data_IF_372620078607
#
_entry.id   IF_372620078607
#
_cell.length_a   1.000
_cell.length_b   1.000
_cell.length_c   1.000
_cell.angle_alpha   90.00
_cell.angle_beta   90.00
_cell.angle_gamma   90.00
#
_symmetry.space_group_name_H-M   'P 1'
#
loop_
_entity.id
_entity.type
_entity.pdbx_description
1 polymer ?
#
# COMPACT_ATOMS: atom_id res chain seq x y z
N UNK A 1 -21.13 23.74 4.36
CA UNK A 1 -20.24 23.33 2.91
C UNK A 1 -19.63 22.02 3.83
N UNK A 2 -18.95 21.70 3.33
CA UNK A 2 -17.61 20.38 3.35
C UNK A 2 -16.98 20.74 1.88
N UNK A 3 -15.04 20.55 2.05
CA UNK A 3 -14.59 20.06 1.24
C UNK A 3 -13.67 19.05 1.20
N UNK A 4 -13.32 18.26 0.14
CA UNK A 4 -12.46 17.02 0.43
C UNK A 4 -11.46 17.10 -0.81
N UNK A 5 -10.24 17.41 -0.45
CA UNK A 5 -9.15 17.97 -1.41
C UNK A 5 -7.71 16.59 -0.36
N UNK A 6 -6.85 16.15 -1.50
CA UNK A 6 -5.75 15.88 -1.40
C UNK A 6 -5.11 16.78 -0.31
N UNK A 7 -4.07 16.11 0.58
CA UNK A 7 -2.66 16.58 0.89
C UNK A 7 -1.61 16.52 0.92
N UNK A 8 -1.64 16.06 -0.58
CA UNK A 8 0.15 16.09 -1.41
C UNK A 8 -0.60 16.39 -2.59
N UNK A 9 0.71 16.82 -3.38
CA UNK A 9 0.44 17.76 -4.71
C UNK A 9 1.80 17.85 -5.31
N UNK A 10 1.61 17.93 -6.51
CA UNK A 10 2.85 18.91 -7.23
C UNK A 10 3.35 19.98 -7.44
N UNK A 11 4.08 20.63 -7.03
CA UNK A 11 4.71 22.08 -7.17
C UNK A 11 3.60 22.44 -8.25
N UNK A 12 2.91 23.77 -8.44
CA UNK A 12 2.12 24.67 -9.24
C UNK A 12 1.44 24.06 -10.18
N UNK A 13 0.81 22.97 -9.80
CA UNK A 13 -0.29 21.80 -10.22
C UNK A 13 -1.30 22.37 -10.01
N UNK A 14 -2.53 22.02 -10.86
CA UNK A 14 -3.93 22.27 -10.18
C UNK A 14 -4.50 21.21 -9.05
N UNK A 15 -4.87 21.66 -8.13
CA UNK A 15 -5.84 21.07 -6.65
C UNK A 15 -6.76 20.79 -7.06
N UNK A 16 -7.41 19.35 -7.02
CA UNK A 16 -9.17 19.63 -7.47
C UNK A 16 -9.24 20.18 -5.99
N UNK A 17 -10.60 20.45 -5.88
CA UNK A 17 -11.14 20.83 -4.18
C UNK A 17 -12.78 20.35 -4.70
N UNK A 18 -13.16 18.68 -4.10
CA UNK A 18 -14.64 18.51 -4.21
C UNK A 18 -15.62 19.10 -3.17
N UNK A 19 -16.84 19.94 -3.35
CA UNK A 19 -17.03 21.08 -2.45
C UNK A 19 -18.25 20.48 -3.13
N UNK A 20 -18.89 20.23 -1.12
CA UNK A 20 -20.52 20.08 -1.34
C UNK A 20 -21.34 21.72 -0.36
N UNK A 21 -22.21 22.55 -0.57
CA UNK A 21 -22.43 23.11 -0.74
C UNK A 21 -23.92 23.93 -0.44
N UNK A 22 -24.25 24.81 0.25
CA UNK A 22 -25.60 25.00 0.24
C UNK A 22 -25.80 26.72 0.82
N UNK A 23 -26.21 27.54 -0.18
CA UNK A 23 -26.60 28.71 0.28
C UNK A 23 -25.26 29.84 0.48
N UNK A 24 -24.05 29.64 -0.74
CA UNK A 24 -23.08 30.09 -0.12
C UNK A 24 -22.74 30.82 -1.59
N UNK A 25 -22.14 32.05 -1.93
CA UNK A 25 -21.74 32.28 -3.38
C UNK A 25 -20.44 32.06 -3.63
N UNK A 26 -19.53 31.92 -2.50
CA UNK A 26 -18.34 31.50 -2.85
C UNK A 26 -17.34 31.17 -1.68
N UNK A 27 -16.17 30.68 -1.64
CA UNK A 27 -14.97 30.91 -0.42
C UNK A 27 -13.64 31.20 -0.94
N UNK A 28 -12.29 31.27 -0.11
CA UNK A 28 -11.33 31.51 -0.04
C UNK A 28 -10.66 30.52 0.28
N UNK A 29 -9.46 29.75 -0.64
CA UNK A 29 -8.65 29.35 -0.23
C UNK A 29 -6.91 29.96 -0.03
N UNK A 30 -6.57 29.34 1.73
CA UNK A 30 -5.94 30.51 2.05
C UNK A 30 -4.71 29.53 2.21
N UNK A 31 -3.19 29.69 1.35
CA UNK A 31 -2.12 28.89 1.59
C UNK A 31 -1.32 29.44 2.73
N UNK A 32 -0.56 28.90 3.47
CA UNK A 32 0.57 29.35 4.74
C UNK A 32 1.28 28.60 4.53
N UNK A 33 2.23 29.04 4.24
CA UNK A 33 4.05 28.20 4.21
C UNK A 33 3.97 28.21 5.77
N UNK A 34 4.84 27.05 6.11
CA UNK A 34 5.12 26.23 7.52
C UNK A 34 6.52 26.29 7.04
N UNK A 35 7.09 26.63 8.22
CA UNK A 35 8.73 26.78 8.30
C UNK A 35 9.43 25.53 9.43
N UNK A 36 8.88 25.17 8.93
CA UNK A 36 9.18 23.57 9.74
C UNK A 36 9.49 22.52 8.85
N UNK A 37 10.36 21.37 8.75
CA UNK A 37 10.69 20.45 8.18
C UNK A 37 9.00 19.70 8.15
N UNK A 38 9.44 18.62 6.99
CA UNK A 38 7.81 17.92 6.72
C UNK A 38 7.52 16.47 7.57
N UNK A 39 8.81 15.94 8.89
CA UNK A 39 8.91 15.54 9.58
C UNK A 39 9.00 15.91 11.10
N UNK A 40 8.56 17.52 10.94
CA UNK A 40 8.74 18.01 12.36
C UNK A 40 7.84 17.44 12.96
N UNK A 41 7.48 16.88 14.71
CA UNK A 41 7.09 16.39 15.41
C UNK A 41 5.59 17.57 15.87
N UNK A 42 5.68 18.64 15.66
CA UNK A 42 5.10 19.69 16.08
C UNK A 42 3.87 19.91 14.61
N UNK A 43 3.97 19.01 13.85
CA UNK A 43 3.25 19.19 12.35
C UNK A 43 2.38 17.22 12.98
N UNK A 44 2.45 17.28 13.97
CA UNK A 44 1.72 15.60 14.71
C UNK A 44 0.02 16.46 15.39
N UNK A 45 0.13 17.68 15.89
CA UNK A 45 -0.63 18.10 16.28
C UNK A 45 -1.84 18.89 15.65
N UNK A 46 -3.05 19.38 16.10
CA UNK A 46 -3.67 20.68 15.68
C UNK A 46 -2.92 21.83 16.10
N UNK A 47 -2.33 22.81 14.67
CA UNK A 47 -1.82 23.79 15.02
C UNK A 47 -2.78 24.84 16.05
N UNK A 48 -1.99 25.54 17.12
CA UNK A 48 -2.72 26.67 17.81
C UNK A 48 -1.92 28.05 17.55
N UNK A 49 -3.20 29.03 17.93
CA UNK A 49 -2.09 30.33 18.18
C UNK A 49 -0.63 30.48 17.86
N UNK A 50 -0.27 30.09 19.01
CA UNK A 50 1.61 30.17 18.95
C UNK A 50 2.06 29.48 18.18
N UNK A 51 1.37 28.14 17.27
CA UNK A 51 2.22 27.81 15.84
C UNK A 51 1.81 28.22 14.80
N UNK A 52 0.68 29.22 14.86
CA UNK A 52 -0.07 30.19 13.47
C UNK A 52 1.20 31.12 13.63
N UNK A 53 1.06 32.21 14.70
CA UNK A 53 2.57 33.15 14.85
C UNK A 53 3.89 32.66 14.65
N UNK A 54 4.33 31.59 14.61
CA UNK A 54 5.89 31.54 14.99
C UNK A 54 6.22 30.60 13.79
N UNK A 55 5.31 30.04 13.21
CA UNK A 55 5.75 29.20 12.10
C UNK A 55 4.86 29.18 10.56
N UNK A 56 3.85 30.18 10.83
CA UNK A 56 3.05 29.77 9.11
C UNK A 56 3.34 31.65 8.87
N UNK A 57 3.33 31.21 7.96
CA UNK A 57 2.96 32.60 6.68
C UNK A 57 2.04 32.46 6.14
N UNK A 58 0.87 33.40 5.73
CA UNK A 58 0.20 33.45 4.89
C UNK A 58 1.20 34.22 3.38
N UNK A 59 1.11 33.49 2.12
CA UNK A 59 1.59 33.47 1.21
C UNK A 59 1.00 33.40 -0.13
N UNK A 60 -0.51 33.00 -0.30
CA UNK A 60 -1.54 32.73 -1.44
C UNK A 60 -2.70 33.04 -0.52
N UNK A 61 -4.06 33.60 -1.29
CA UNK A 61 -5.06 33.25 -1.24
C UNK A 61 -5.93 33.65 -2.45
N UNK A 62 -6.58 33.10 -2.65
CA UNK A 62 -7.66 32.75 -3.86
C UNK A 62 -8.96 32.85 -3.45
N UNK A 63 -9.75 33.79 -4.14
CA UNK A 63 -11.02 33.85 -3.86
C UNK A 63 -12.15 32.43 -4.83
N UNK A 64 -12.83 32.10 -4.64
CA UNK A 64 -13.46 30.76 -5.62
C UNK A 64 -14.68 31.55 -5.47
N UNK A 65 -15.65 31.70 -6.67
CA UNK A 65 -17.36 31.52 -6.68
C UNK A 65 -17.85 30.30 -7.30
N UNK A 66 -19.04 29.90 -6.46
CA UNK A 66 -19.76 28.95 -6.57
C UNK A 66 -20.82 29.11 -7.26
N UNK A 67 -21.12 28.20 -7.88
CA UNK A 67 -22.50 28.48 -8.87
C UNK A 67 -23.36 29.04 -8.26
N UNK A 68 -24.55 29.46 -8.03
CA UNK A 68 -25.36 29.72 -7.80
C UNK A 68 -27.15 29.02 -8.07
N UNK A 69 -27.39 27.91 -7.44
CA UNK A 69 -28.38 27.09 -8.57
C UNK A 69 -29.72 28.45 -7.87
N UNK A 70 -30.48 28.01 -8.93
CA UNK A 70 -32.48 28.56 -8.41
C UNK A 70 -32.60 27.24 -7.32
N UNK A 71 -33.04 27.78 -6.19
CA UNK A 71 -33.47 27.03 -5.09
C UNK A 71 -32.59 26.74 -3.48
N UNK A 72 -32.58 26.68 -2.28
CA UNK A 72 -32.47 25.82 -1.76
C UNK A 72 -31.75 24.84 -1.52
N UNK A 73 -30.98 24.31 -2.27
CA UNK A 73 -30.79 22.78 -2.50
C UNK A 73 -29.12 22.26 -2.26
N UNK A 74 -28.66 21.15 -1.86
CA UNK A 74 -27.71 21.27 -1.94
C UNK A 74 -27.02 20.94 -3.39
N UNK A 75 -26.10 21.42 -3.07
CA UNK A 75 -25.20 21.35 -4.80
C UNK A 75 -23.63 20.69 -4.19
N UNK A 76 -23.20 20.24 -5.42
CA UNK A 76 -21.64 19.59 -5.21
C UNK A 76 -20.94 20.17 -6.55
N UNK A 77 -19.57 19.66 -6.44
CA UNK A 77 -18.54 20.80 -7.86
C UNK A 77 -17.64 20.19 -7.75
N UNK A 78 -16.82 20.87 -8.29
CA UNK A 78 -14.93 20.47 -8.16
C UNK A 78 -14.14 21.80 -8.76
N UNK A 79 -13.71 22.60 -8.19
CA UNK A 79 -12.80 23.87 -8.43
C UNK A 79 -11.79 23.57 -8.12
N UNK A 80 -10.39 23.87 -9.59
CA UNK A 80 -9.38 23.84 -9.64
C UNK A 80 -8.59 24.92 -8.93
N UNK A 81 -7.38 24.62 -7.59
CA UNK A 81 -6.96 25.83 -7.30
C UNK A 81 -5.33 25.74 -7.21
N UNK A 82 -4.71 26.54 -7.82
CA UNK A 82 -2.95 26.22 -8.14
C UNK A 82 -2.84 26.02 -6.83
N UNK A 83 -1.73 25.04 -6.80
CA UNK A 83 -0.86 25.02 -5.75
C UNK A 83 0.33 25.61 -5.87
N UNK A 84 0.52 26.48 -4.38
CA UNK A 84 1.83 27.10 -4.25
C UNK A 84 3.51 26.19 -4.87
N UNK A 85 4.81 26.81 -4.48
CA UNK A 85 6.01 25.91 -4.62
C UNK A 85 6.19 24.98 -3.69
N UNK A 86 7.15 24.39 -3.69
CA UNK A 86 7.51 23.09 -2.64
C UNK A 86 7.20 23.46 -1.21
N UNK A 87 7.07 22.80 -0.41
CA UNK A 87 7.29 22.58 0.59
C UNK A 87 6.38 22.31 1.48
N UNK A 88 5.73 22.46 2.55
CA UNK A 88 4.79 21.82 3.57
C UNK A 88 3.96 23.10 3.60
N UNK A 89 2.82 23.15 3.69
CA UNK A 89 1.88 24.42 3.90
C UNK A 89 0.61 24.00 4.76
N UNK A 90 0.21 24.69 5.54
CA UNK A 90 -1.58 24.80 5.86
C UNK A 90 -2.25 25.34 5.02
N UNK A 91 -3.30 24.50 4.27
CA UNK A 91 -3.77 24.77 3.36
C UNK A 91 -5.30 25.19 4.45
N UNK A 92 -6.06 26.39 4.37
CA UNK A 92 -7.38 26.68 5.02
C UNK A 92 -8.19 27.26 3.88
N UNK A 93 -9.61 26.38 4.16
CA UNK A 93 -10.72 27.21 3.43
C UNK A 93 -11.96 27.92 4.21
N UNK A 94 -11.65 28.95 3.67
CA UNK A 94 -12.46 30.44 4.86
C UNK A 94 -13.74 30.40 4.05
N UNK A 95 -15.43 30.19 4.31
CA UNK A 95 -16.46 30.28 3.96
C UNK A 95 -16.85 31.84 4.59
N UNK A 96 -16.76 32.73 3.86
CA UNK A 96 -17.83 34.11 4.49
C UNK A 96 -17.80 34.06 5.92
N UNK A 97 -19.12 34.32 6.56
CA UNK A 97 -19.53 34.86 7.89
C UNK A 97 -19.53 32.83 8.57
N UNK A 98 -19.42 31.92 8.03
CA UNK A 98 -18.80 30.33 8.33
C UNK A 98 -17.66 30.37 9.07
N UNK A 99 -16.54 30.97 8.62
CA UNK A 99 -15.25 31.09 8.96
C UNK A 99 -14.55 29.54 8.10
N UNK A 100 -13.70 29.34 9.08
CA UNK A 100 -12.42 28.58 8.58
C UNK A 100 -13.65 26.56 8.24
N UNK A 101 -13.74 26.54 7.74
CA UNK A 101 -14.40 25.06 7.31
C UNK A 101 -13.29 23.76 6.85
N UNK A 102 -12.33 24.04 6.46
CA UNK A 102 -11.17 22.73 6.55
C UNK A 102 -9.79 23.50 6.74
N UNK A 103 -9.25 22.84 7.49
CA UNK A 103 -7.33 23.36 7.56
C UNK A 103 -7.12 21.78 8.01
N UNK A 104 -6.06 21.75 6.90
CA UNK A 104 -5.12 20.36 6.82
C UNK A 104 -3.81 21.21 6.43
N UNK A 105 -2.70 20.13 6.72
CA UNK A 105 -1.37 20.21 6.22
C UNK A 105 -1.55 19.58 4.47
N UNK A 106 -1.10 20.29 3.70
CA UNK A 106 -0.23 20.33 2.40
C UNK A 106 1.12 20.63 2.33
N UNK A 107 1.15 18.92 1.73
CA UNK A 107 2.85 19.02 1.81
C UNK A 107 3.04 18.90 -0.43
N UNK A 108 3.28 20.10 -0.59
CA UNK A 108 4.10 19.61 -2.07
C UNK A 108 5.29 19.70 -2.46
N UNK A 109 5.71 18.66 -3.09
CA UNK A 109 6.54 18.31 -3.88
C UNK A 109 6.68 17.61 -4.99
N UNK A 110 7.77 17.45 -5.95
CA UNK A 110 8.09 16.93 -7.09
C UNK A 110 8.03 15.51 -6.85
N UNK A 111 8.69 14.73 -5.41
CA UNK A 111 9.09 13.40 -5.74
C UNK A 111 8.34 12.22 -5.68
N UNK A 112 8.33 11.22 -6.03
CA UNK A 112 7.43 10.16 -6.08
C UNK A 112 8.65 9.18 -5.72
N UNK A 113 8.71 7.93 -4.93
CA UNK A 113 9.23 6.79 -4.54
C UNK A 113 8.66 5.49 -4.96
N UNK A 114 9.89 4.66 -5.62
CA UNK A 114 8.98 3.32 -6.22
C UNK A 114 9.99 2.24 -4.42
N UNK A 115 9.43 1.58 -4.83
CA UNK A 115 10.53 0.47 -3.34
C UNK A 115 10.01 -1.26 -4.02
N UNK A 116 10.86 -1.79 -3.98
CA UNK A 116 10.29 -3.69 -4.31
C UNK A 116 11.82 -4.14 -3.22
N UNK A 117 11.59 -5.62 -3.11
CA UNK A 117 12.48 -6.08 -2.61
C UNK A 117 13.41 -6.87 -3.65
N UNK A 118 14.73 -7.25 -3.66
CA UNK A 118 14.96 -7.70 -5.05
C UNK A 118 16.72 -8.97 -4.14
N UNK A 119 16.93 -9.53 -5.14
CA UNK A 119 17.49 -10.70 -4.15
C UNK A 119 18.67 -10.75 -3.33
N UNK A 120 19.45 -11.58 -2.36
CA UNK A 120 20.50 -10.79 -1.94
C UNK A 120 20.27 -9.89 -0.54
N UNK A 121 18.98 -10.20 -0.50
CA UNK A 121 18.38 -9.00 0.78
C UNK A 121 18.29 -7.92 0.52
N UNK A 122 18.21 -7.55 -0.02
CA UNK A 122 18.02 -5.68 -0.45
C UNK A 122 16.34 -5.08 -1.09
N UNK A 123 16.28 -4.20 -0.39
CA UNK A 123 15.78 -3.06 -1.51
C UNK A 123 16.10 -2.19 -2.17
N UNK A 124 15.51 -2.42 -3.68
CA UNK A 124 16.02 -1.21 -4.35
C UNK A 124 14.84 -0.15 -4.58
N UNK A 125 14.95 0.76 -4.35
CA UNK A 125 14.09 2.14 -4.41
C UNK A 125 14.59 3.53 -5.89
N UNK A 126 13.71 3.68 -6.55
CA UNK A 126 14.00 4.43 -7.09
C UNK A 126 12.63 6.08 -7.23
N UNK A 127 13.85 7.16 -6.97
CA UNK A 127 13.42 8.12 -7.10
C UNK A 127 12.94 9.36 -8.31
N UNK A 128 11.89 8.88 -8.67
CA UNK A 128 11.04 9.54 -9.69
C UNK A 128 10.87 11.18 -9.72
N UNK A 129 10.17 12.01 -10.83
CA UNK A 129 9.61 12.73 -10.70
C UNK A 129 7.99 12.76 -10.76
N UNK A 130 7.01 13.00 -10.27
CA UNK A 130 5.82 12.38 -10.05
C UNK A 130 4.52 12.81 -11.05
N UNK A 131 5.54 13.62 -11.86
CA UNK A 131 4.56 14.50 -12.84
C UNK A 131 4.92 13.59 -14.15
N UNK A 132 6.15 13.75 -14.47
CA UNK A 132 6.55 12.74 -15.95
C UNK A 132 7.25 11.67 -15.86
N UNK A 133 7.66 10.82 -14.20
CA UNK A 133 7.85 9.67 -14.55
C UNK A 133 9.62 9.30 -14.45
N UNK A 134 9.90 10.23 -14.93
CA UNK A 134 11.39 10.24 -15.42
C UNK A 134 12.43 10.14 -13.56
N UNK A 135 13.63 9.56 -13.29
CA UNK A 135 14.37 9.40 -12.82
C UNK A 135 15.03 10.65 -12.37
N UNK A 136 15.37 10.63 -10.73
CA UNK A 136 15.67 11.97 -10.20
C UNK A 136 17.21 11.34 -9.78
N UNK A 137 18.37 11.67 -10.52
CA UNK A 137 19.55 11.61 -9.72
C UNK A 137 20.19 12.65 -8.91
N UNK A 138 21.00 12.00 -8.11
CA UNK A 138 21.45 12.77 -6.72
C UNK A 138 20.46 13.47 -5.48
N UNK A 139 19.42 12.93 -5.90
CA UNK A 139 18.09 13.19 -4.82
C UNK A 139 18.71 12.16 -3.56
N UNK A 140 18.90 13.17 -2.09
CA UNK A 140 19.25 12.39 -1.05
C UNK A 140 17.99 12.19 -0.19
N UNK A 141 17.71 10.51 -0.36
CA UNK A 141 16.92 9.33 0.69
C UNK A 141 17.81 9.31 1.94
N UNK A 142 16.43 9.49 2.58
CA UNK A 142 16.80 9.87 4.42
C UNK A 142 15.40 8.42 4.89
N UNK A 143 16.49 7.77 5.19
CA UNK A 143 15.80 6.19 5.78
C UNK A 143 15.66 6.39 7.14
N UNK A 144 14.42 6.02 7.68
CA UNK A 144 13.93 6.22 9.17
C UNK A 144 13.32 4.44 9.86
N UNK A 145 13.82 4.70 10.78
CA UNK A 145 13.07 3.77 12.27
C UNK A 145 12.11 4.13 12.60
N UNK A 146 10.90 3.48 13.10
CA UNK A 146 10.04 4.19 13.96
C UNK A 146 10.00 3.30 15.47
N UNK A 147 10.29 3.42 16.49
CA UNK A 147 10.43 3.06 18.06
C UNK A 147 9.23 3.75 18.67
N UNK A 148 8.43 2.96 19.21
CA UNK A 148 7.37 3.73 20.28
C UNK A 148 6.73 5.31 19.75
N UNK A 149 6.54 5.51 18.51
CA UNK A 149 6.05 6.84 17.58
C UNK A 149 6.91 8.07 17.38
N UNK A 150 8.39 7.39 17.55
CA UNK A 150 9.65 8.70 17.47
C UNK A 150 10.15 7.71 16.29
N UNK A 151 10.62 8.65 15.11
CA UNK A 151 11.20 8.43 14.31
C UNK A 151 12.80 9.09 14.36
N UNK A 152 13.42 8.17 13.95
CA UNK A 152 14.96 8.35 14.04
C UNK A 152 15.44 8.15 12.94
N UNK A 153 16.22 8.67 11.82
CA UNK A 153 17.20 8.54 10.65
C UNK A 153 17.87 7.59 11.00
N UNK A 154 18.53 6.51 10.31
CA UNK A 154 19.43 5.52 10.37
C UNK A 154 20.59 5.30 9.61
N UNK A 155 19.66 5.91 8.03
CA UNK A 155 20.72 6.08 6.91
C UNK A 155 20.26 6.79 6.22
N UNK A 156 21.16 8.27 5.14
CA UNK A 156 20.79 8.68 3.92
C UNK A 156 21.96 8.14 3.23
N UNK A 157 21.51 8.15 1.88
CA UNK A 157 21.96 7.62 0.31
C UNK A 157 21.35 8.99 -0.81
N UNK A 158 22.78 8.83 -1.54
CA UNK A 158 22.30 9.81 -2.48
C UNK A 158 21.81 8.53 -4.11
N UNK A 159 20.80 9.07 -4.84
CA UNK A 159 20.29 8.34 -6.03
C UNK A 159 21.58 8.50 -6.58
N UNK A 160 21.72 7.22 -7.48
CA UNK A 160 22.55 7.01 -8.92
C UNK A 160 22.16 8.20 -9.92
N UNK A 161 22.51 7.93 -11.21
CA UNK A 161 22.01 8.29 -12.60
C UNK A 161 21.23 7.50 -13.13
N UNK A 162 19.99 6.77 -12.48
CA UNK A 162 19.26 5.92 -12.97
C UNK A 162 17.91 6.28 -11.86
N UNK A 163 18.34 7.52 -10.69
CA UNK A 163 17.49 7.76 -9.86
C UNK A 163 17.56 6.38 -9.09
N UNK A 164 18.14 5.84 -8.74
CA UNK A 164 18.24 4.43 -7.77
C UNK A 164 18.84 4.57 -6.66
N UNK A 165 18.71 3.90 -5.14
CA UNK A 165 19.42 3.73 -4.34
C UNK A 165 18.70 2.26 -4.04
N UNK A 166 20.15 1.60 -3.14
CA UNK A 166 19.72 0.27 -2.17
C UNK A 166 20.35 0.02 -0.90
N UNK A 167 19.54 -0.41 -0.27
CA UNK A 167 19.77 -0.66 0.96
C UNK A 167 19.42 -2.37 1.36
N UNK A 168 19.69 -2.42 2.52
CA UNK A 168 19.79 -4.27 3.36
C UNK A 168 18.24 -4.27 3.57
N UNK A 169 17.94 -5.47 3.46
CA UNK A 169 16.40 -5.98 3.96
C UNK A 169 17.19 -6.96 4.93
N UNK A 170 16.97 -6.48 6.36
CA UNK A 170 17.34 -7.03 7.43
C UNK A 170 16.55 -6.90 8.62
N UNK A 171 16.33 -8.58 9.46
CA UNK A 171 15.67 -8.21 10.33
C UNK A 171 15.94 -7.70 11.83
N UNK A 172 17.00 -7.00 11.55
CA UNK A 172 17.79 -5.90 12.59
C UNK A 172 17.17 -4.78 12.47
N UNK A 173 17.07 -4.53 11.28
CA UNK A 173 17.04 -2.86 10.52
C UNK A 173 15.02 -2.62 10.30
N UNK A 174 14.11 -1.66 11.00
CA UNK A 174 12.81 -2.23 10.63
C UNK A 174 12.48 -1.02 10.07
N UNK A 175 13.06 -0.66 8.76
CA UNK A 175 12.73 0.84 8.21
C UNK A 175 11.09 0.96 8.77
N UNK A 176 11.43 2.04 8.90
CA UNK A 176 9.43 2.61 8.96
C UNK A 176 8.58 3.32 7.69
N UNK A 177 9.72 4.18 6.86
CA UNK A 177 10.03 4.79 5.92
C UNK A 177 11.06 5.80 5.39
N UNK A 178 10.62 6.29 3.94
CA UNK A 178 11.82 7.41 4.20
C UNK A 178 11.35 8.82 3.46
N UNK A 179 11.64 10.19 3.33
CA UNK A 179 11.66 11.24 2.70
C UNK A 179 13.09 11.78 1.62
N UNK A 180 12.73 12.27 0.66
CA UNK A 180 13.43 12.53 -0.57
C UNK A 180 13.38 14.11 -0.22
N UNK A 181 14.90 14.82 -0.13
CA UNK A 181 15.22 15.68 -0.52
C UNK A 181 16.13 15.97 -1.91
N UNK A 182 16.37 17.38 -2.72
CA UNK A 182 17.10 18.01 -3.25
C UNK A 182 16.64 19.21 -3.76
N UNK A 183 17.76 20.03 -4.05
CA UNK A 183 17.83 21.15 -4.40
C UNK A 183 16.71 22.28 -2.47
N UNK A 184 15.79 22.71 -3.46
CA UNK A 184 14.70 23.37 -2.57
C UNK A 184 13.62 22.76 -2.28
N UNK A 185 13.15 21.84 -2.97
CA UNK A 185 12.42 20.49 -2.68
C UNK A 185 12.59 19.72 -0.86
N UNK A 186 12.03 20.33 -0.34
CA UNK A 186 12.26 19.56 1.01
C UNK A 186 10.35 18.74 1.73
N UNK A 187 9.46 19.24 0.65
CA UNK A 187 8.62 19.33 1.34
C UNK A 187 7.92 17.72 1.22
N UNK A 188 8.61 16.46 1.08
CA UNK A 188 8.35 15.36 0.73
C UNK A 188 7.64 14.90 2.27
N UNK A 189 6.66 14.60 2.35
CA UNK A 189 6.25 14.08 4.25
C UNK A 189 6.87 12.49 3.88
N UNK A 190 6.76 11.73 5.38
CA UNK A 190 7.14 10.07 5.70
C UNK A 190 6.46 9.07 4.45
N UNK A 191 7.28 8.70 3.57
CA UNK A 191 6.61 7.67 2.89
C UNK A 191 7.05 6.19 3.27
N UNK A 192 5.97 5.67 4.05
CA UNK A 192 6.44 4.39 4.28
C UNK A 192 6.61 3.19 3.85
N UNK A 193 7.70 2.50 4.00
CA UNK A 193 7.67 1.10 3.48
C UNK A 193 6.39 0.02 3.70
N UNK A 194 6.29 -0.19 2.63
CA UNK A 194 4.89 -1.23 2.86
C UNK A 194 5.37 -2.71 2.67
N UNK A 195 5.73 -3.46 4.09
CA UNK A 195 5.99 -5.01 4.38
C UNK A 195 5.01 -5.89 3.33
N UNK A 196 4.94 -5.42 2.67
CA UNK A 196 4.63 -6.69 1.21
C UNK A 196 5.15 -8.04 1.59
N UNK A 197 4.22 -9.11 1.98
CA UNK A 197 5.28 -10.51 1.73
C UNK A 197 5.49 -10.30 0.65
N UNK A 198 6.75 -10.28 0.40
CA UNK A 198 7.49 -10.98 -1.08
C UNK A 198 7.72 -12.04 -0.25
N UNK A 199 6.81 -13.17 -0.90
CA UNK A 199 7.35 -14.62 -1.49
C UNK A 199 8.72 -14.85 -1.75
N UNK A 200 9.46 -15.32 -0.88
CA UNK A 200 11.25 -15.45 -0.90
C UNK A 200 11.03 -16.13 -2.80
N UNK A 201 11.15 -14.93 -3.95
CA UNK A 201 12.03 -15.97 -4.90
C UNK A 201 13.13 -17.07 -4.66
N UNK A 202 13.25 -17.04 -3.16
CA UNK A 202 14.72 -18.33 -2.97
C UNK A 202 14.18 -19.49 -3.08
N UNK A 203 12.77 -19.42 -3.39
CA UNK A 203 11.57 -21.20 -3.01
C UNK A 203 12.03 -21.63 -5.12
N UNK A 204 12.94 -21.56 -4.84
CA UNK A 204 13.68 -21.97 -6.28
C UNK A 204 13.14 -23.89 -6.60
N UNK A 205 12.46 -24.17 -5.67
CA UNK A 205 11.90 -25.70 -5.75
C UNK A 205 10.97 -26.07 -4.50
N UNK A 206 10.14 -26.11 -4.30
CA UNK A 206 8.53 -27.04 -3.97
C UNK A 206 8.33 -28.22 -4.64
N UNK A 207 8.05 -28.90 -3.70
CA UNK A 207 7.05 -30.28 -3.69
C UNK A 207 6.37 -29.68 -3.53
N UNK A 208 5.10 -29.96 -4.26
CA UNK A 208 4.03 -30.11 -4.55
C UNK A 208 2.66 -31.12 -4.92
N UNK A 209 1.89 -31.39 -4.00
CA UNK A 209 0.78 -32.06 -4.53
C UNK A 209 -0.53 -32.05 -5.01
N UNK A 210 -1.23 -31.59 -5.92
CA UNK A 210 -2.52 -30.99 -5.95
C UNK A 210 -3.55 -32.61 -5.34
N UNK A 211 -4.26 -32.36 -4.68
CA UNK A 211 -5.75 -33.69 -4.74
C UNK A 211 -6.76 -32.89 -5.30
N UNK A 212 -7.77 -33.92 -5.92
CA UNK A 212 -8.72 -33.41 -6.64
C UNK A 212 -9.86 -34.50 -6.14
N UNK A 213 -11.06 -34.39 -6.13
CA UNK A 213 -12.45 -35.14 -5.90
C UNK A 213 -13.23 -35.28 -6.88
N UNK A 214 -14.35 -36.01 -7.94
CA UNK A 214 -14.77 -35.62 -8.77
C UNK A 214 -15.64 -34.55 -8.29
N UNK A 215 -16.26 -34.55 -6.61
CA UNK A 215 -17.78 -33.81 -6.22
C UNK A 215 -16.74 -32.57 -5.29
N UNK A 216 -17.73 -32.11 -5.09
CA UNK A 216 -17.56 -31.13 -3.94
C UNK A 216 -18.32 -31.36 -2.35
N UNK A 217 -19.28 -32.36 -2.69
CA UNK A 217 -19.91 -33.15 -1.11
C UNK A 217 -20.11 -34.52 -1.70
N UNK A 218 -20.34 -35.34 -0.82
CA UNK A 218 -20.61 -36.43 -0.38
C UNK A 218 -21.52 -37.11 0.22
N UNK A 219 -22.54 -38.15 0.55
CA UNK A 219 -23.11 -38.49 1.20
C UNK A 219 -22.84 -39.90 2.00
N UNK A 220 -23.07 -40.16 3.23
CA UNK A 220 -22.63 -41.49 4.03
C UNK A 220 -22.51 -42.76 3.02
N UNK A 221 -21.67 -43.06 3.27
CA UNK A 221 -21.53 -44.67 2.27
C UNK A 221 -21.03 -44.66 0.73
N UNK A 222 -21.31 -43.26 -0.10
CA UNK A 222 -20.45 -43.05 -0.86
C UNK A 222 -18.79 -43.22 -1.15
N UNK A 223 -18.51 -43.65 -2.70
CA UNK A 223 -17.00 -43.86 -2.81
C UNK A 223 -16.98 -42.41 -2.95
N UNK A 224 -15.68 -42.01 -2.60
CA UNK A 224 -14.68 -40.62 -2.70
C UNK A 224 -13.79 -41.40 -4.15
N UNK A 225 -13.88 -40.89 -5.13
CA UNK A 225 -12.94 -41.14 -6.24
C UNK A 225 -11.33 -39.86 -6.19
N UNK A 226 -10.04 -39.95 -5.76
CA UNK A 226 -9.30 -39.11 -5.65
C UNK A 226 -8.37 -39.19 -6.74
N UNK A 227 -7.54 -38.01 -7.35
CA UNK A 227 -6.82 -37.54 -8.42
C UNK A 227 -5.70 -36.93 -7.62
N UNK A 228 -4.61 -37.53 -7.72
CA UNK A 228 -3.40 -36.71 -7.18
C UNK A 228 -2.50 -36.65 -8.36
N UNK A 229 -1.96 -35.14 -8.34
CA UNK A 229 -0.80 -34.66 -9.44
C UNK A 229 0.12 -34.20 -8.51
N UNK A 230 1.19 -34.51 -8.21
CA UNK A 230 2.47 -34.41 -8.14
C UNK A 230 3.87 -34.05 -9.36
N UNK A 231 3.98 -32.68 -8.59
CA UNK A 231 4.64 -31.74 -9.58
C UNK A 231 5.79 -30.98 -8.39
N UNK A 232 7.03 -30.23 -9.21
CA UNK A 232 8.04 -29.61 -8.32
C UNK A 232 7.83 -28.15 -9.18
N UNK A 233 7.62 -27.29 -8.83
CA UNK A 233 7.58 -26.03 -9.02
C UNK A 233 9.06 -24.98 -8.77
N UNK A 234 8.92 -24.23 -9.71
CA UNK A 234 10.29 -23.34 -10.14
C UNK A 234 9.62 -22.08 -10.53
N UNK A 235 10.71 -20.95 -9.85
CA UNK A 235 10.31 -19.66 -10.91
C UNK A 235 9.27 -19.58 -11.72
N UNK A 236 9.97 -19.96 -12.81
CA UNK A 236 9.39 -19.73 -14.49
C UNK A 236 8.90 -21.75 -14.95
N UNK A 237 9.09 -22.56 -13.75
CA UNK A 237 8.69 -23.55 -15.06
C UNK A 237 8.24 -24.88 -13.61
N UNK A 238 7.41 -25.86 -14.27
CA UNK A 238 6.55 -26.61 -13.29
C UNK A 238 7.16 -28.30 -14.02
N UNK A 239 7.24 -29.06 -13.45
CA UNK A 239 8.19 -30.67 -13.76
C UNK A 239 7.73 -31.59 -12.75
N UNK A 240 6.54 -32.43 -13.74
CA UNK A 240 5.99 -33.79 -12.64
C UNK A 240 7.02 -34.53 -12.31
N UNK A 241 6.56 -35.02 -10.58
CA UNK A 241 7.23 -36.44 -10.38
C UNK A 241 6.88 -37.72 -10.88
N UNK A 242 7.50 -38.36 -11.76
CA UNK A 242 6.96 -39.80 -11.70
C UNK A 242 7.92 -40.59 -10.91
N UNK A 243 6.91 -41.75 -10.93
CA UNK A 243 7.46 -43.09 -10.43
C UNK A 243 7.36 -43.28 -9.02
N UNK A 244 6.63 -41.97 -8.08
CA UNK A 244 7.32 -41.68 -6.77
C UNK A 244 6.21 -42.49 -5.49
N UNK A 245 6.30 -42.50 -4.86
CA UNK A 245 5.58 -43.72 -3.46
C UNK A 245 4.70 -42.06 -3.04
N UNK A 246 3.47 -42.59 -2.62
CA UNK A 246 2.72 -41.99 -1.90
C UNK A 246 1.94 -42.61 -0.46
N UNK A 247 1.74 -41.88 0.40
CA UNK A 247 0.44 -42.86 1.39
C UNK A 247 -0.62 -41.63 1.58
N UNK A 248 -1.75 -42.11 0.76
CA UNK A 248 -2.81 -41.49 0.42
C UNK A 248 -3.43 -41.70 1.97
N UNK A 249 -4.18 -40.73 2.64
CA UNK A 249 -4.61 -41.01 4.30
C UNK A 249 -6.04 -40.26 4.61
N UNK A 250 -7.29 -40.65 4.29
CA UNK A 250 -8.84 -40.12 4.78
C UNK A 250 -8.68 -40.22 6.39
N UNK A 251 -9.32 -39.03 6.69
CA UNK A 251 -9.39 -38.43 7.57
C UNK A 251 -10.48 -37.92 7.87
N UNK A 252 -11.42 -38.22 9.22
CA UNK A 252 -12.74 -37.59 9.28
C UNK A 252 -12.98 -36.20 10.11
N UNK A 253 -14.18 -35.90 10.23
CA UNK A 253 -14.78 -34.57 10.87
C UNK A 253 -13.91 -34.18 12.02
N UNK A 254 -13.01 -35.79 13.22
CA UNK A 254 -12.84 -35.27 13.99
C UNK A 254 -11.04 -35.25 13.73
N UNK A 255 -10.59 -35.13 12.67
CA UNK A 255 -9.71 -35.50 12.03
C UNK A 255 -9.04 -37.11 12.29
N UNK A 256 -9.58 -38.41 12.90
CA UNK A 256 -9.15 -39.12 12.77
C UNK A 256 -9.22 -39.93 11.78
N UNK A 257 -8.43 -40.71 11.51
CA UNK A 257 -7.36 -41.54 10.44
C UNK A 257 -8.71 -42.70 10.26
N UNK A 258 -9.37 -42.56 8.75
CA UNK A 258 -10.39 -44.11 8.87
C UNK A 258 -9.95 -44.32 7.34
N UNK A 259 -9.08 -44.42 6.61
CA UNK A 259 -8.34 -44.86 5.59
C UNK A 259 -7.30 -44.60 5.09
N UNK A 260 -6.55 -45.53 4.44
CA UNK A 260 -5.27 -45.52 4.10
C UNK A 260 -4.52 -46.53 2.45
N UNK A 261 -4.05 -45.83 2.37
CA UNK A 261 -3.82 -46.14 0.38
C UNK A 261 -1.97 -46.04 0.16
N UNK A 262 -1.74 -47.20 -0.24
CA UNK A 262 -0.80 -46.45 -0.90
C UNK A 262 -0.52 -46.39 -2.72
N UNK A 263 0.25 -45.42 -3.20
CA UNK A 263 -0.14 -44.87 -4.24
C UNK A 263 0.99 -44.77 -5.07
N UNK A 264 1.34 -45.03 -6.11
CA UNK A 264 2.25 -44.51 -7.00
C UNK A 264 1.76 -43.76 -8.29
N UNK A 265 3.30 -42.57 -8.71
CA UNK A 265 2.63 -41.63 -9.86
C UNK A 265 3.21 -42.61 -11.16
N UNK A 266 2.08 -41.96 -11.86
CA UNK A 266 2.80 -42.80 -13.61
C UNK A 266 3.62 -41.56 -14.05
N UNK A 267 4.03 -42.04 -15.26
CA UNK A 267 4.72 -40.80 -16.17
C UNK A 267 4.48 -39.15 -16.04
N UNK A 268 3.11 -38.87 -15.85
CA UNK A 268 2.43 -37.68 -15.53
C UNK A 268 2.37 -37.25 -14.50
N UNK A 269 3.11 -38.17 -13.51
CA UNK A 269 3.44 -37.50 -12.10
C UNK A 269 1.84 -37.51 -11.38
N UNK A 270 1.34 -38.13 -11.98
CA UNK A 270 -0.59 -38.55 -11.25
C UNK A 270 -0.78 -40.11 -11.16
N UNK A 271 -1.41 -40.30 -10.00
CA UNK A 271 -2.21 -41.06 -9.25
C UNK A 271 -3.66 -41.48 -9.18
N UNK A 272 -4.54 -41.90 -9.03
CA UNK A 272 -5.83 -42.37 -9.15
C UNK A 272 -5.96 -43.30 -7.69
N UNK A 273 -6.85 -42.72 -6.96
CA UNK A 273 -7.66 -43.34 -5.64
C UNK A 273 -8.83 -43.85 -5.84
N UNK A 274 -9.42 -44.51 -4.33
CA UNK A 274 -10.45 -44.42 -4.44
C UNK A 274 -10.53 -44.64 -2.19
N UNK A 275 -12.30 -43.97 -2.11
CA UNK A 275 -12.01 -44.40 -0.86
C UNK A 275 -13.76 -44.53 -0.51
N UNK A 276 -14.17 -45.88 0.33
CA UNK A 276 -15.42 -45.92 0.66
C UNK A 276 -15.94 -44.87 2.00
N UNK A 277 -16.76 -44.20 2.00
CA UNK A 277 -17.04 -43.50 2.94
C UNK A 277 -18.12 -44.28 3.99
N UNK A 278 -18.17 -44.33 5.26
CA UNK A 278 -18.63 -45.01 6.01
C UNK A 278 -20.39 -44.67 6.42
N UNK A 279 -20.87 -45.38 6.32
CA UNK A 279 -22.53 -45.53 6.43
C UNK A 279 -22.93 -44.60 7.24
N UNK A 280 -22.09 -44.40 8.48
CA UNK A 280 -22.23 -43.56 9.32
C UNK A 280 -21.31 -43.32 9.92
N UNK A 281 -21.06 -41.60 10.79
CA UNK A 281 -20.34 -41.11 11.31
C UNK A 281 -21.00 -39.42 11.41
N UNK A 282 -20.07 -38.21 11.77
CA UNK A 282 -19.82 -37.13 11.74
C UNK A 282 -20.04 -36.86 10.69
N UNK A 283 -21.30 -35.81 10.55
CA UNK A 283 -21.02 -35.12 8.73
C UNK A 283 -19.87 -34.18 9.44
N UNK A 284 -19.32 -33.19 7.80
CA UNK A 284 -18.42 -32.39 8.50
C UNK A 284 -17.26 -32.27 6.84
N UNK A 285 -16.42 -31.62 7.46
CA UNK A 285 -15.29 -31.88 6.37
C UNK A 285 -14.61 -32.78 6.56
N UNK A 286 -14.03 -33.40 5.86
CA UNK A 286 -13.39 -35.00 5.47
C UNK A 286 -11.95 -34.34 4.64
N UNK A 287 -11.01 -34.99 5.75
CA UNK A 287 -9.57 -34.42 4.61
C UNK A 287 -8.51 -36.04 4.29
#
# INVERSE_FOLDING_TARGET
MTVNTSNQTYPKAGLALTVNYRNLDGFTVEFHKVNLPALSPKLKAQPDNAFYKKYCRKVDAQHLALPFPEGYSYQDTVIAVKAPQTGVYLMRIVAGKTGVVVENLLYITGFKMLTCAIPDNQYEAAVLDAESGKPVPDALVRLFTEKKGELTEVKALLTDKDGKVRFPRTDEINYAGYTVEKDTDRGMPLQRIGVSYVFNESVTNLWQMILLTDRALYRPGQTVYVKGIAYRSQTDTANVIAGEKYTLTLTDANRREIGKKEVRTNEFGSFTSEFVLPSGGLNGEYY
#
